data_IF_017911114775
#
_entry.id   IF_017911114775
#
_cell.length_a   1.000
_cell.length_b   1.000
_cell.length_c   1.000
_cell.angle_alpha   90.00
_cell.angle_beta   90.00
_cell.angle_gamma   90.00
#
_symmetry.space_group_name_H-M   'P 1'
#
loop_
_entity.id
_entity.type
_entity.pdbx_description
1 polymer ?
#
# COMPACT_ATOMS: atom_id res chain seq x y z
N UNK A 1 -19.80 31.09 -14.49
CA UNK A 1 -20.46 29.37 -14.11
C UNK A 1 -18.83 28.26 -13.67
N UNK A 2 -18.01 28.47 -12.67
CA UNK A 2 -16.80 27.91 -13.24
C UNK A 2 -16.93 27.75 -11.36
N UNK A 3 -17.04 26.10 -10.89
CA UNK A 3 -16.86 25.51 -9.60
C UNK A 3 -15.67 24.81 -9.73
N UNK A 4 -14.82 25.11 -8.72
CA UNK A 4 -13.43 24.38 -8.57
C UNK A 4 -13.79 23.05 -7.25
N UNK A 5 -14.01 22.07 -7.82
CA UNK A 5 -14.17 20.93 -6.23
C UNK A 5 -12.82 21.10 -5.32
N UNK A 6 -12.97 21.60 -4.52
CA UNK A 6 -11.62 21.75 -3.66
C UNK A 6 -12.22 20.22 -2.92
N UNK A 7 -11.60 19.18 -3.20
CA UNK A 7 -11.44 17.80 -2.83
C UNK A 7 -10.87 18.00 -1.16
N UNK A 8 -11.86 17.71 -0.23
CA UNK A 8 -11.36 17.53 0.96
C UNK A 8 -10.35 16.81 1.72
N UNK A 9 -9.10 16.83 1.71
CA UNK A 9 -8.37 16.11 2.82
C UNK A 9 -9.27 15.93 4.10
N UNK A 10 -9.79 14.95 4.20
CA UNK A 10 -10.34 14.46 5.38
C UNK A 10 -9.17 13.64 6.38
N UNK A 11 -8.77 14.45 7.46
CA UNK A 11 -8.12 14.05 8.32
C UNK A 11 -8.71 13.47 9.22
N UNK A 12 -8.05 12.30 9.54
CA UNK A 12 -8.74 11.01 10.07
C UNK A 12 -7.40 9.95 10.31
N UNK A 13 -5.99 10.22 10.76
CA UNK A 13 -4.72 9.08 11.40
C UNK A 13 -4.57 9.18 12.42
N UNK A 14 -5.52 8.51 12.91
CA UNK A 14 -5.27 7.65 14.27
C UNK A 14 -4.37 6.69 13.86
N UNK A 15 -3.22 6.68 13.67
CA UNK A 15 -1.88 5.77 13.80
C UNK A 15 -2.15 4.17 13.15
N UNK A 16 -2.81 4.74 11.88
CA UNK A 16 -2.55 3.04 11.19
C UNK A 16 -1.61 2.77 10.43
N UNK A 17 -0.60 1.95 10.35
CA UNK A 17 0.42 1.82 9.42
C UNK A 17 -0.10 1.89 7.84
N UNK A 18 -0.06 2.86 6.99
CA UNK A 18 -0.05 2.50 5.59
C UNK A 18 -0.68 1.32 4.99
N UNK A 19 -1.71 0.95 4.38
CA UNK A 19 -1.62 -0.09 3.80
C UNK A 19 -1.49 -0.07 2.29
N UNK A 20 -1.19 -0.64 1.08
CA UNK A 20 -0.91 -0.76 0.23
C UNK A 20 -1.34 -1.93 -0.81
N UNK A 21 -1.43 -1.47 -2.07
CA UNK A 21 -2.55 -2.68 -2.42
C UNK A 21 -1.94 -3.33 -3.63
N UNK A 22 -1.33 -4.71 -4.01
CA UNK A 22 -0.57 -5.91 -4.77
C UNK A 22 -2.07 -6.21 -5.53
N UNK A 23 -2.05 -5.54 -7.11
CA UNK A 23 -2.76 -5.78 -7.58
C UNK A 23 -2.20 -6.41 -9.17
N UNK A 24 -2.83 -7.20 -10.19
CA UNK A 24 -2.81 -7.91 -11.22
C UNK A 24 -3.74 -6.59 -12.18
N UNK A 25 -2.86 -5.91 -13.18
CA UNK A 25 -3.78 -4.85 -14.25
C UNK A 25 -4.61 -5.36 -15.07
N UNK A 26 -4.83 -6.65 -15.53
CA UNK A 26 -5.12 -7.16 -16.38
C UNK A 26 -6.82 -7.08 -17.03
N UNK A 27 -7.58 -6.24 -16.29
CA UNK A 27 -8.84 -5.92 -16.49
C UNK A 27 -9.01 -4.40 -15.95
N UNK A 28 -9.72 -3.57 -16.55
CA UNK A 28 -10.53 -2.45 -16.36
C UNK A 28 -10.91 -2.08 -14.81
N UNK A 29 -11.11 -3.09 -14.44
CA UNK A 29 -11.37 -3.31 -12.38
C UNK A 29 -9.79 -4.63 -11.95
N UNK A 30 -8.74 -3.57 -11.69
CA UNK A 30 -7.66 -4.63 -11.07
C UNK A 30 -8.26 -5.36 -10.25
N UNK A 31 -7.53 -6.75 -10.13
CA UNK A 31 -7.56 -8.17 -9.23
C UNK A 31 -6.80 -7.78 -8.36
N UNK A 32 -7.28 -7.59 -6.82
CA UNK A 32 -6.51 -7.71 -5.62
C UNK A 32 -5.93 -8.74 -5.63
N UNK A 33 -4.07 -9.00 -5.50
CA UNK A 33 -4.14 -10.41 -4.70
C UNK A 33 -3.99 -10.23 -3.50
N UNK A 34 -3.21 -9.03 -2.75
CA UNK A 34 -3.10 -9.10 -1.85
C UNK A 34 -3.02 -7.40 -1.24
N UNK A 35 -2.71 -7.29 0.03
CA UNK A 35 -2.34 -6.05 0.79
C UNK A 35 -1.04 -6.32 1.62
N UNK A 36 -0.45 -5.30 1.56
CA UNK A 36 0.67 -4.97 2.69
C UNK A 36 0.75 -3.79 3.08
N UNK A 37 1.62 -3.61 4.29
CA UNK A 37 2.12 -2.79 4.95
C UNK A 37 3.94 -2.35 4.79
N UNK A 38 4.35 -1.23 5.55
CA UNK A 38 5.61 -0.53 5.62
C UNK A 38 6.38 -1.79 6.48
N UNK A 39 5.62 -2.63 7.35
CA UNK A 39 6.66 -3.20 8.11
C UNK A 39 6.64 -4.74 7.61
N UNK A 40 6.09 -5.04 6.22
CA UNK A 40 6.96 -6.30 5.34
C UNK A 40 5.71 -7.57 5.49
N UNK A 41 4.39 -6.96 6.33
CA UNK A 41 3.38 -7.77 6.50
C UNK A 41 2.13 -7.87 5.58
N UNK A 42 2.42 -8.91 4.75
CA UNK A 42 1.48 -9.44 3.65
C UNK A 42 -0.04 -10.50 3.85
N UNK A 43 -1.15 -9.53 3.70
CA UNK A 43 -2.77 -9.95 4.27
C UNK A 43 -3.29 -10.85 2.68
N UNK A 44 -3.38 -11.67 2.69
CA UNK A 44 -4.22 -12.61 1.85
C UNK A 44 -5.75 -13.01 2.64
N UNK A 45 -6.41 -12.88 1.26
CA UNK A 45 -7.49 -13.05 1.63
C UNK A 45 -8.12 -14.06 0.48
N UNK A 46 -8.42 -15.34 0.53
CA UNK A 46 -8.74 -16.32 -0.88
C UNK A 46 -9.91 -17.23 0.40
N UNK A 47 -11.36 -16.85 -0.44
CA UNK A 47 -12.55 -17.34 0.36
C UNK A 47 -12.61 -17.15 1.98
N UNK A 48 -12.75 -18.27 2.54
CA UNK A 48 -12.90 -17.91 4.01
C UNK A 48 -12.06 -18.15 4.98
N UNK A 49 -10.57 -17.84 3.90
CA UNK A 49 -9.40 -18.03 4.93
C UNK A 49 -8.71 -16.80 4.52
N UNK A 50 -7.78 -16.28 5.79
CA UNK A 50 -7.00 -15.39 5.93
C UNK A 50 -6.01 -16.05 6.39
N UNK A 51 -4.44 -15.31 5.35
CA UNK A 51 -3.50 -15.23 6.02
C UNK A 51 -2.57 -14.00 5.77
N UNK A 52 -1.63 -13.86 7.15
CA UNK A 52 -0.82 -13.05 7.35
C UNK A 52 0.47 -13.80 7.49
N UNK A 53 1.61 -13.15 6.29
CA UNK A 53 2.82 -13.40 5.96
C UNK A 53 3.80 -12.68 5.83
N UNK A 54 4.64 -13.20 6.09
CA UNK A 54 6.35 -12.27 6.03
C UNK A 54 7.18 -12.35 4.71
N UNK A 55 7.63 -11.82 4.02
CA UNK A 55 8.70 -12.05 3.43
C UNK A 55 8.00 -12.46 1.68
N UNK A 56 8.21 -13.17 1.37
CA UNK A 56 8.06 -13.33 -0.36
C UNK A 56 6.83 -13.84 -0.73
N UNK A 57 5.88 -13.79 -1.45
CA UNK A 57 4.44 -14.64 -1.97
C UNK A 57 4.49 -14.47 -3.40
N UNK A 58 4.40 -15.79 -4.00
CA UNK A 58 3.99 -16.04 -5.27
C UNK A 58 2.72 -16.17 -5.42
N UNK A 59 1.87 -15.82 -6.59
CA UNK A 59 0.09 -15.63 -6.52
C UNK A 59 0.03 -15.85 -8.19
N UNK A 60 -1.06 -16.48 -8.48
CA UNK A 60 -1.79 -16.63 -9.69
C UNK A 60 -2.85 -15.98 -9.67
N UNK A 61 -2.91 -14.73 -11.01
CA UNK A 61 -4.18 -14.11 -11.16
C UNK A 61 -5.59 -15.12 -11.63
N UNK A 62 -6.96 -15.40 -10.88
CA UNK A 62 -7.56 -16.20 -11.11
C UNK A 62 -8.24 -15.31 -12.58
N UNK A 63 -7.90 -14.36 -13.13
CA UNK A 63 -8.44 -13.51 -14.07
C UNK A 63 -7.91 -14.09 -15.72
N UNK A 64 -6.87 -14.01 -15.60
CA UNK A 64 -5.64 -14.26 -16.61
C UNK A 64 -4.53 -15.02 -16.44
N UNK A 65 -4.25 -15.49 -15.48
CA UNK A 65 -3.24 -16.78 -15.47
C UNK A 65 -1.58 -16.18 -15.05
N UNK A 66 -1.63 -14.33 -15.13
CA UNK A 66 -0.23 -14.38 -14.72
C UNK A 66 0.02 -14.48 -13.70
N UNK A 67 1.27 -14.56 -13.73
CA UNK A 67 2.17 -15.29 -12.25
C UNK A 67 2.52 -13.75 -11.46
N UNK A 68 2.53 -13.58 -11.13
CA UNK A 68 2.72 -12.57 -9.66
C UNK A 68 3.88 -12.29 -8.75
N UNK A 69 5.01 -11.97 -8.00
CA UNK A 69 5.78 -12.07 -7.07
C UNK A 69 5.83 -10.85 -6.11
N UNK A 70 5.55 -11.05 -4.99
CA UNK A 70 5.45 -9.90 -4.06
C UNK A 70 6.63 -10.41 -3.39
N UNK A 71 7.98 -9.32 -3.13
CA UNK A 71 8.81 -9.88 -1.95
C UNK A 71 9.01 -8.09 -1.33
N UNK A 72 8.77 -8.60 0.04
CA UNK A 72 9.11 -7.93 1.16
C UNK A 72 10.46 -8.42 2.07
N UNK A 73 11.10 -9.04 1.71
CA UNK A 73 12.05 -9.51 2.54
C UNK A 73 13.17 -8.63 2.94
N UNK A 74 13.02 -7.10 1.55
CA UNK A 74 14.09 -6.33 2.35
C UNK A 74 13.42 -4.84 2.18
N UNK A 75 12.56 -4.71 2.59
CA UNK A 75 11.59 -3.40 2.84
C UNK A 75 12.19 -3.02 3.98
N UNK A 76 13.26 -2.03 4.17
CA UNK A 76 14.07 -1.23 5.34
C UNK A 76 12.39 -0.75 5.73
N UNK A 77 12.14 -0.40 7.45
CA UNK A 77 11.40 0.53 7.42
C UNK A 77 11.58 1.98 7.16
N UNK A 78 10.64 2.66 6.56
CA UNK A 78 10.77 4.26 6.19
C UNK A 78 11.64 5.24 6.94
N UNK A 79 12.49 4.91 6.85
CA UNK A 79 13.68 5.58 7.61
C UNK A 79 13.65 7.15 8.10
N UNK A 80 12.51 7.55 8.75
CA UNK A 80 12.10 9.11 9.54
C UNK A 80 11.38 9.69 8.79
N UNK A 81 10.46 10.09 9.49
CA UNK A 81 9.66 11.72 8.98
C UNK A 81 10.58 12.88 8.32
N UNK A 82 10.01 13.32 6.94
CA UNK A 82 11.06 14.19 6.58
C UNK A 82 11.09 15.92 7.94
N UNK A 83 12.45 16.15 7.39
CA UNK A 83 13.26 16.90 8.22
C UNK A 83 12.01 18.05 8.58
N UNK A 84 11.74 18.20 9.83
CA UNK A 84 10.79 19.66 9.71
C UNK A 84 11.76 20.92 9.85
N UNK A 85 12.02 21.12 8.33
CA UNK A 85 12.97 22.38 7.98
C UNK A 85 12.88 23.60 8.92
N UNK A 86 13.41 24.08 10.19
CA UNK A 86 13.19 25.05 10.79
C UNK A 86 13.82 26.58 9.88
N UNK A 87 12.87 27.61 9.86
CA UNK A 87 13.45 28.47 8.91
C UNK A 87 14.21 29.05 10.12
N UNK A 88 15.55 29.53 9.02
CA UNK A 88 16.61 30.43 9.62
C UNK A 88 16.31 31.94 10.44
N UNK A 89 16.26 32.14 11.10
CA UNK A 89 15.89 33.17 12.02
C UNK A 89 17.09 34.26 11.79
N UNK A 90 17.22 34.83 10.71
CA UNK A 90 18.22 35.72 10.48
C UNK A 90 18.44 36.92 11.13
N UNK A 91 19.23 37.52 11.91
CA UNK A 91 19.11 38.64 12.90
C UNK A 91 19.26 40.16 11.89
#
# INVERSE_FOLDING_TARGET
>A
MSGFAIGSKRAGDGGRTPVFRWECPCRQQPVLLATYDAAGRINIKVRDRYWHVHGQVQAICPRCGAEHILDLRHVEPPSSPPDRQRPNRSV
#
